data_IF_254595178169
#
_entry.id   IF_254595178169
#
_cell.length_a   1.000
_cell.length_b   1.000
_cell.length_c   1.000
_cell.angle_alpha   90.00
_cell.angle_beta   90.00
_cell.angle_gamma   90.00
#
_symmetry.space_group_name_H-M   'P 1'
#
loop_
_entity.id
_entity.type
_entity.pdbx_description
1 polymer ?
#
# COMPACT_ATOMS: atom_id res chain seq x y z
N UNK A 1 -3.06 25.81 -13.09
CA UNK A 1 -2.91 24.73 -13.45
C UNK A 1 -3.25 23.86 -11.63
N UNK A 2 -4.25 22.91 -11.39
CA UNK A 2 -4.10 22.39 -10.01
C UNK A 2 -3.01 21.65 -9.40
N UNK A 3 -2.31 21.91 -8.43
CA UNK A 3 -0.94 21.43 -7.52
C UNK A 3 -1.60 19.78 -7.98
N UNK A 4 -0.10 19.26 -8.31
CA UNK A 4 0.02 17.60 -7.86
C UNK A 4 -0.77 16.70 -6.81
N UNK A 5 -1.01 17.82 -5.88
CA UNK A 5 -1.66 17.15 -4.68
C UNK A 5 -3.15 17.15 -4.87
N UNK A 6 -3.63 18.17 -5.32
CA UNK A 6 -5.09 18.48 -5.97
C UNK A 6 -5.42 17.32 -6.91
N UNK A 7 -4.61 17.32 -7.57
CA UNK A 7 -4.88 15.92 -9.14
C UNK A 7 -5.31 14.80 -8.88
N UNK A 8 -3.75 14.95 -7.82
CA UNK A 8 -4.43 13.11 -7.11
C UNK A 8 -5.31 13.17 -6.04
N UNK A 9 -6.21 14.13 -5.42
CA UNK A 9 -7.00 14.25 -4.41
C UNK A 9 -8.30 14.02 -5.73
N UNK A 10 -8.60 14.98 -6.47
CA UNK A 10 -9.62 14.72 -7.92
C UNK A 10 -9.49 13.52 -8.25
N UNK A 11 -8.36 12.53 -8.52
CA UNK A 11 -8.42 11.16 -9.37
C UNK A 11 -8.81 10.16 -7.87
N UNK A 12 -8.49 10.64 -6.76
CA UNK A 12 -8.83 9.30 -5.63
C UNK A 12 -10.61 9.85 -5.60
N UNK A 13 -11.47 11.14 -5.23
CA UNK A 13 -12.41 11.10 -5.59
C UNK A 13 -13.38 10.89 -6.46
N UNK A 14 -13.10 10.86 -7.33
CA UNK A 14 -13.86 10.40 -9.34
C UNK A 14 -13.67 8.87 -8.58
N UNK A 15 -12.88 7.83 -8.31
CA UNK A 15 -13.08 6.70 -8.32
C UNK A 15 -13.68 5.99 -7.04
N UNK A 16 -13.62 6.95 -6.29
CA UNK A 16 -14.78 6.43 -5.04
C UNK A 16 -16.04 6.85 -5.62
N UNK A 17 -16.52 7.64 -5.91
CA UNK A 17 -17.58 8.31 -6.52
C UNK A 17 -18.46 7.36 -7.92
N UNK A 18 -17.46 6.88 -8.96
CA UNK A 18 -17.79 6.26 -9.78
C UNK A 18 -17.95 4.37 -9.29
N UNK A 19 -17.32 4.16 -8.12
CA UNK A 19 -17.58 2.99 -7.73
C UNK A 19 -18.55 2.65 -6.95
N UNK A 20 -19.00 3.81 -6.22
CA UNK A 20 -20.71 3.98 -5.11
C UNK A 20 -21.47 3.79 -6.18
N UNK A 21 -22.29 2.82 -6.49
CA UNK A 21 -23.53 2.49 -7.27
C UNK A 21 -24.47 2.56 -6.31
N UNK A 22 -24.45 2.96 -4.60
CA UNK A 22 -25.79 3.12 -4.09
C UNK A 22 -26.21 4.64 -3.61
N UNK A 23 -25.37 5.99 -4.56
CA UNK A 23 -26.19 7.26 -3.59
C UNK A 23 -25.36 8.15 -4.45
N UNK A 24 -25.81 8.83 -4.48
CA UNK A 24 -25.27 10.13 -4.63
C UNK A 24 -24.43 10.58 -3.62
N UNK A 25 -22.70 10.47 -3.63
CA UNK A 25 -22.17 10.85 -2.84
C UNK A 25 -21.63 12.20 -3.29
N UNK A 26 -21.86 13.30 -1.47
CA UNK A 26 -21.40 14.45 -1.73
C UNK A 26 -19.90 14.79 -2.31
N UNK A 27 -19.41 15.39 -3.09
CA UNK A 27 -18.12 15.01 -3.53
C UNK A 27 -17.70 16.19 -2.75
N UNK A 28 -17.74 17.25 -2.18
CA UNK A 28 -17.02 18.22 -1.65
C UNK A 28 -17.03 17.64 -0.40
N UNK A 29 -17.62 16.66 0.43
CA UNK A 29 -17.47 15.86 2.24
C UNK A 29 -16.46 14.80 1.77
N UNK A 30 -16.55 14.14 0.35
CA UNK A 30 -15.79 12.88 0.44
C UNK A 30 -14.17 13.79 -0.20
N UNK A 31 -13.97 14.55 -0.99
CA UNK A 31 -12.46 15.00 -1.37
C UNK A 31 -12.12 15.80 0.52
N UNK A 32 -12.84 16.28 1.29
CA UNK A 32 -12.95 16.42 2.61
C UNK A 32 -11.87 15.78 3.11
N UNK A 33 -12.90 14.31 3.15
CA UNK A 33 -12.36 13.23 4.17
C UNK A 33 -11.00 12.27 3.20
N UNK A 34 -11.09 12.85 2.19
CA UNK A 34 -9.68 11.72 1.60
C UNK A 34 -8.64 13.19 1.70
N UNK A 35 -8.38 14.40 1.69
CA UNK A 35 -7.32 14.94 1.61
C UNK A 35 -6.51 14.45 2.73
N UNK A 36 -6.35 13.86 4.24
CA UNK A 36 -5.43 13.89 5.10
C UNK A 36 -4.44 12.52 4.13
N UNK A 37 -5.28 11.40 3.67
CA UNK A 37 -4.71 10.43 3.11
C UNK A 37 -4.13 10.41 1.58
N UNK A 38 -4.77 11.40 0.80
CA UNK A 38 -3.78 11.95 -0.49
C UNK A 38 -2.64 12.87 -0.05
N UNK A 39 -2.87 13.67 1.02
CA UNK A 39 -1.28 14.57 1.34
C UNK A 39 -0.56 13.44 2.01
N UNK A 40 -1.04 12.47 2.83
CA UNK A 40 0.16 11.27 3.23
C UNK A 40 0.88 10.79 2.37
N UNK A 41 -0.34 9.98 1.54
CA UNK A 41 0.13 8.73 -0.16
C UNK A 41 0.97 9.92 -0.85
N UNK A 42 0.76 11.11 -0.65
CA UNK A 42 1.71 11.81 -2.18
C UNK A 42 3.03 11.78 -1.48
N UNK A 43 3.05 12.60 0.18
CA UNK A 43 4.80 12.62 0.57
C UNK A 43 5.24 11.27 0.45
N UNK A 44 4.44 9.91 1.16
CA UNK A 44 5.49 8.85 1.12
C UNK A 44 5.84 8.45 -0.43
N UNK A 45 5.08 8.76 -1.88
CA UNK A 45 5.14 8.30 -3.09
C UNK A 45 6.77 9.30 -2.96
N UNK A 46 6.61 10.46 -2.80
CA UNK A 46 8.06 11.63 -3.17
C UNK A 46 9.36 10.80 -2.34
N UNK A 47 8.82 10.52 -0.80
CA UNK A 47 9.60 9.84 -0.09
C UNK A 47 10.86 9.06 -0.62
N UNK A 48 9.58 7.78 -1.11
CA UNK A 48 9.94 6.31 -1.51
C UNK A 48 11.02 7.06 -2.81
N UNK A 49 10.88 7.44 -3.86
CA UNK A 49 11.22 7.38 -5.03
C UNK A 49 12.49 8.47 -4.88
N UNK A 50 12.49 9.77 -4.24
CA UNK A 50 13.70 9.74 -3.35
C UNK A 50 14.68 8.73 -2.76
N UNK A 51 14.14 8.07 -2.13
CA UNK A 51 15.36 6.76 -1.58
C UNK A 51 15.50 5.93 -2.28
N UNK A 52 14.66 5.59 -3.45
CA UNK A 52 15.00 4.75 -5.14
C UNK A 52 15.87 5.27 -5.25
N UNK A 53 15.99 6.33 -5.63
CA UNK A 53 17.38 7.12 -6.66
C UNK A 53 18.37 7.03 -5.51
N UNK A 54 18.42 7.77 -4.46
CA UNK A 54 19.66 7.83 -3.78
C UNK A 54 20.05 6.79 -3.11
N UNK A 55 19.59 5.61 -2.23
CA UNK A 55 20.15 4.72 -2.00
C UNK A 55 20.33 3.30 -3.42
N UNK A 56 19.82 3.75 -4.49
CA UNK A 56 20.11 2.90 -5.33
C UNK A 56 19.16 1.52 -5.29
N UNK A 57 18.22 1.80 -4.85
CA UNK A 57 17.44 0.33 -4.57
C UNK A 57 16.94 -0.64 -6.03
N UNK A 58 17.02 -1.44 -6.41
CA UNK A 58 16.86 -2.10 -7.32
C UNK A 58 16.32 -3.56 -7.35
N UNK A 59 16.34 -4.20 -8.18
CA UNK A 59 15.51 -5.84 -7.41
C UNK A 59 16.24 -6.36 -8.90
N UNK A 60 17.53 -7.50 -8.57
CA UNK A 60 17.96 -8.25 -9.94
C UNK A 60 17.31 -9.69 -10.25
N UNK A 61 17.53 -9.44 -11.13
CA UNK A 61 16.85 -10.57 -11.89
C UNK A 61 16.42 -11.90 -10.90
N UNK A 62 17.55 -12.44 -10.53
CA UNK A 62 17.94 -13.39 -9.78
C UNK A 62 16.47 -13.47 -7.96
N UNK A 63 17.08 -12.41 -7.61
CA UNK A 63 15.99 -12.16 -6.98
C UNK A 63 14.46 -12.40 -6.57
N UNK A 64 14.03 -11.68 -7.90
CA UNK A 64 12.77 -11.67 -8.30
C UNK A 64 12.48 -13.34 -8.59
N UNK A 65 13.01 -14.41 -9.27
CA UNK A 65 12.89 -15.42 -9.69
C UNK A 65 12.95 -16.12 -8.55
N UNK A 66 14.02 -15.92 -7.74
CA UNK A 66 14.27 -16.64 -6.34
C UNK A 66 12.75 -16.47 -5.57
N UNK A 67 12.02 -15.24 -5.24
CA UNK A 67 10.75 -14.90 -4.32
C UNK A 67 9.39 -15.94 -5.35
N UNK A 68 9.69 -15.54 -6.60
CA UNK A 68 8.55 -16.80 -7.25
C UNK A 68 8.56 -18.08 -6.45
N UNK A 69 10.43 -18.61 -7.17
CA UNK A 69 9.92 -20.12 -6.75
C UNK A 69 9.95 -20.26 -4.87
N UNK A 70 9.97 -19.39 -4.17
CA UNK A 70 9.68 -18.71 -2.87
C UNK A 70 8.38 -19.51 -2.48
N UNK A 71 7.30 -18.94 -3.30
CA UNK A 71 5.93 -18.89 -3.57
C UNK A 71 5.49 -19.85 -3.88
N UNK A 72 5.87 -20.71 -5.03
CA UNK A 72 6.02 -21.96 -5.45
C UNK A 72 5.99 -22.87 -4.16
N UNK A 73 7.21 -23.03 -3.74
CA UNK A 73 7.10 -23.49 -2.25
C UNK A 73 6.59 -23.53 -1.33
N UNK A 74 5.80 -22.45 -0.85
CA UNK A 74 4.93 -22.58 0.16
C UNK A 74 3.76 -22.58 -0.21
N UNK A 75 3.57 -23.30 -1.42
CA UNK A 75 1.91 -23.06 -2.16
C UNK A 75 2.24 -24.18 -2.98
N UNK A 76 2.61 -25.20 -2.98
CA UNK A 76 3.16 -26.65 -4.15
C UNK A 76 1.95 -26.87 -4.94
N UNK A 77 0.79 -26.82 -4.28
CA UNK A 77 -0.68 -27.21 -5.21
C UNK A 77 -1.09 -26.37 -6.45
N UNK A 78 -0.68 -24.92 -5.65
CA UNK A 78 -0.65 -23.85 -6.65
C UNK A 78 0.56 -23.64 -7.76
N UNK A 79 1.32 -24.07 -7.71
CA UNK A 79 3.02 -23.83 -8.51
C UNK A 79 2.59 -23.48 -9.70
N UNK A 80 1.57 -24.51 -10.66
CA UNK A 80 1.31 -24.05 -12.09
C UNK A 80 0.61 -22.63 -11.95
N UNK A 81 -0.17 -22.35 -11.36
CA UNK A 81 -0.59 -21.05 -11.27
C UNK A 81 0.00 -19.70 -11.10
N UNK A 82 0.97 -19.82 -10.03
CA UNK A 82 1.87 -19.16 -10.04
C UNK A 82 2.65 -18.78 -10.99
N UNK A 83 3.11 -19.69 -11.64
CA UNK A 83 3.99 -19.55 -13.01
C UNK A 83 3.03 -19.21 -13.89
N UNK A 84 1.75 -19.55 -14.13
CA UNK A 84 0.71 -18.45 -14.85
C UNK A 84 0.98 -17.05 -14.66
N UNK A 85 0.63 -16.83 -13.26
CA UNK A 85 0.07 -15.82 -12.82
C UNK A 85 1.59 -14.56 -13.42
N UNK A 86 2.66 -15.07 -12.79
CA UNK A 86 4.00 -14.09 -13.30
C UNK A 86 4.51 -14.33 -14.66
N UNK A 87 4.11 -15.20 -15.78
CA UNK A 87 4.29 -14.95 -17.24
C UNK A 87 3.78 -13.72 -17.62
N UNK A 88 3.02 -13.05 -16.44
CA UNK A 88 2.79 -11.30 -16.94
C UNK A 88 2.97 -10.31 -16.81
N UNK A 89 3.73 -9.42 -17.86
CA UNK A 89 4.98 -8.79 -17.17
C UNK A 89 4.18 -7.68 -16.19
N UNK A 90 2.72 -7.22 -15.98
CA UNK A 90 3.01 -6.82 -15.24
C UNK A 90 2.74 -7.01 -13.58
N UNK A 91 2.57 -8.55 -13.56
CA UNK A 91 2.36 -9.01 -12.84
C UNK A 91 4.12 -9.08 -11.70
N UNK A 92 4.78 -9.39 -12.73
CA UNK A 92 5.99 -9.40 -12.30
C UNK A 92 6.82 -8.10 -11.45
N UNK A 93 6.42 -6.67 -12.37
CA UNK A 93 6.54 -5.45 -11.88
C UNK A 93 5.67 -5.00 -10.69
N UNK A 94 4.48 -5.53 -10.67
CA UNK A 94 3.90 -5.60 -9.21
C UNK A 94 4.63 -6.53 -7.60
N UNK A 95 5.37 -7.42 -8.15
CA UNK A 95 6.30 -8.48 -7.34
C UNK A 95 7.72 -7.55 -6.98
N UNK A 96 8.15 -6.71 -8.37
CA UNK A 96 9.56 -5.84 -8.01
C UNK A 96 9.02 -4.54 -7.14
N UNK A 97 7.99 -4.08 -7.27
CA UNK A 97 7.53 -2.81 -6.31
C UNK A 97 7.33 -3.52 -5.15
N UNK A 98 6.84 -4.30 -4.78
CA UNK A 98 6.17 -5.14 -3.49
C UNK A 98 8.27 -5.22 -3.07
N UNK A 99 8.75 -6.02 -3.94
CA UNK A 99 10.20 -6.31 -3.17
C UNK A 99 10.85 -4.85 -2.65
N UNK A 100 10.93 -3.79 -3.88
CA UNK A 100 11.36 -2.27 -3.86
C UNK A 100 11.30 -2.15 -2.05
N UNK A 101 9.59 -2.17 -2.25
CA UNK A 101 9.34 -1.26 -0.85
C UNK A 101 9.63 -1.86 0.49
N UNK A 102 10.05 -3.38 0.46
CA UNK A 102 10.33 -4.05 1.64
C UNK A 102 11.52 -3.74 1.92
N UNK A 103 12.61 -3.55 0.85
CA UNK A 103 13.50 -2.98 1.22
C UNK A 103 13.89 -1.44 1.36
N UNK A 104 13.11 -0.72 1.14
CA UNK A 104 12.70 0.47 2.12
C UNK A 104 12.73 0.61 3.20
N UNK A 105 11.42 -0.47 3.59
CA UNK A 105 11.47 0.02 4.47
C UNK A 105 12.40 -0.96 5.91
N UNK A 106 12.65 -1.95 5.32
CA UNK A 106 13.86 -2.59 5.88
C UNK A 106 15.30 -1.05 6.09
N UNK A 107 15.37 -0.52 5.47
CA UNK A 107 16.38 0.37 5.18
C UNK A 107 15.89 1.45 6.36
N UNK A 108 14.60 2.05 6.61
CA UNK A 108 14.17 2.74 7.06
C UNK A 108 14.11 2.24 8.60
N UNK A 109 13.63 0.98 9.15
CA UNK A 109 13.79 0.45 10.26
C UNK A 109 15.07 0.55 11.06
N UNK A 110 16.13 0.94 10.22
CA UNK A 110 17.66 0.60 11.03
C UNK A 110 17.76 2.18 11.41
N UNK A 111 16.84 3.21 11.14
CA UNK A 111 16.57 4.47 11.84
C UNK A 111 16.17 4.75 12.50
N UNK A 112 14.97 3.66 12.85
CA UNK A 112 13.72 4.21 13.75
C UNK A 112 14.18 3.70 14.98
N UNK A 113 13.93 4.79 15.93
CA UNK A 113 13.37 4.57 17.05
C UNK A 113 12.22 3.54 17.64
N UNK A 114 11.98 2.15 17.68
CA UNK A 114 11.51 1.57 18.00
C UNK A 114 11.21 1.21 19.64
N UNK A 115 9.82 1.80 19.97
CA UNK A 115 9.54 1.84 21.36
C UNK A 115 8.57 0.80 21.15
N UNK A 116 9.01 -0.94 21.74
CA UNK A 116 8.25 -2.08 22.34
C UNK A 116 7.20 -1.21 23.38
N UNK A 117 5.66 -1.94 23.48
CA UNK A 117 4.95 -1.54 24.45
C UNK A 117 4.25 -2.64 24.58
N UNK A 118 4.06 -3.45 26.06
CA UNK A 118 3.09 -4.85 25.82
C UNK A 118 1.81 -4.09 26.15
N UNK A 119 0.87 -4.63 25.36
CA UNK A 119 -0.59 -4.39 25.17
C UNK A 119 -1.11 -5.90 25.95
N UNK A 120 -2.26 -5.69 26.73
CA UNK A 120 -2.99 -6.89 26.96
C UNK A 120 -3.72 -7.00 26.20
N UNK A 121 -3.77 -7.87 25.93
CA UNK A 121 -5.19 -8.56 24.45
C UNK A 121 -6.60 -8.63 24.70
N UNK A 122 -7.05 -8.24 25.94
CA UNK A 122 -7.92 -7.88 26.54
C UNK A 122 -8.35 -6.24 26.13
N UNK A 123 -7.25 -5.50 26.83
CA UNK A 123 -7.32 -3.83 26.32
C UNK A 123 -7.55 -3.73 24.49
N UNK A 124 -6.72 -4.79 24.25
CA UNK A 124 -6.89 -4.62 22.79
C UNK A 124 -8.29 -4.89 21.89
N UNK A 125 -9.25 -5.77 22.85
CA UNK A 125 -10.41 -6.35 22.81
C UNK A 125 -11.66 -4.74 22.95
N UNK A 126 -11.40 -4.39 23.69
CA UNK A 126 -12.23 -2.91 24.05
C UNK A 126 -11.95 -2.17 23.21
N UNK A 127 -10.65 -1.63 22.56
CA UNK A 127 -10.37 -0.97 21.51
C UNK A 127 -11.49 -1.73 20.38
N UNK A 128 -11.40 -2.61 19.93
CA UNK A 128 -12.13 -2.87 18.50
C UNK A 128 -13.59 -2.88 18.95
N UNK A 129 -14.01 -3.00 19.76
CA UNK A 129 -15.68 -2.67 20.56
C UNK A 129 -16.30 -0.93 20.05
N UNK A 130 -14.77 -0.43 20.13
CA UNK A 130 -15.06 1.08 20.18
C UNK A 130 -14.68 1.90 18.23
N UNK A 131 -15.57 0.92 17.61
CA UNK A 131 -15.42 0.97 16.00
C UNK A 131 -16.04 2.35 15.84
N UNK A 132 -15.01 3.52 14.80
CA UNK A 132 -15.10 4.59 14.88
C UNK A 132 -15.92 4.43 13.36
N UNK A 133 -16.34 3.63 12.80
CA UNK A 133 -17.66 3.47 11.39
C UNK A 133 -18.52 2.90 11.83
N UNK A 134 -19.15 3.05 13.19
CA UNK A 134 -20.81 2.66 13.79
C UNK A 134 -21.52 4.08 13.80
N UNK A 135 -21.12 5.54 13.55
CA UNK A 135 -21.66 6.60 13.80
C UNK A 135 -21.92 7.02 12.10
N UNK A 136 -22.14 6.24 11.14
CA UNK A 136 -22.24 6.18 9.87
C UNK A 136 -23.54 5.97 9.10
N UNK A 137 -25.01 5.85 10.35
CA UNK A 137 -26.30 5.76 9.66
C UNK A 137 -26.88 6.71 9.63
#
# INVERSE_FOLDING_TARGET
PPSMAESYLNHMVDDVTKNNQQGQLDKDKVKEAYKPVAERNLKWYLIRNELIREQSFDVPKNELSDEIERRKEESPNQSKEIDKFFKKPSNRSRLEDDIIEKKILAYLVEFAKIKEVVVNTKDLRKQSDNKPWEDYD
#
